data_IF_081022633693
#
_entry.id   IF_081022633693
#
_cell.length_a   1.000
_cell.length_b   1.000
_cell.length_c   1.000
_cell.angle_alpha   90.00
_cell.angle_beta   90.00
_cell.angle_gamma   90.00
#
_symmetry.space_group_name_H-M   'P 1'
#
loop_
_entity.id
_entity.type
_entity.pdbx_description
1 polymer ?
#
# COMPACT_ATOMS: atom_id res chain seq x y z
N UNK A 1 -46.09 -12.52 -12.43
CA UNK A 1 -44.68 -12.08 -13.26
C UNK A 1 -44.24 -10.86 -12.66
N UNK A 2 -45.30 -10.15 -12.13
CA UNK A 2 -44.79 -8.95 -11.85
C UNK A 2 -44.43 -9.10 -10.08
N UNK A 3 -44.63 -9.32 -9.23
CA UNK A 3 -44.14 -9.57 -7.97
C UNK A 3 -42.43 -9.71 -8.36
N UNK A 4 -41.83 -10.61 -9.14
CA UNK A 4 -39.95 -10.93 -9.50
C UNK A 4 -39.91 -9.67 -10.21
N UNK A 5 -40.57 -8.82 -10.88
CA UNK A 5 -39.83 -7.47 -11.71
C UNK A 5 -39.86 -6.87 -10.80
N UNK A 6 -40.99 -6.61 -9.67
CA UNK A 6 -40.88 -5.91 -8.69
C UNK A 6 -39.64 -5.62 -7.79
N UNK A 7 -39.54 -7.27 -7.30
CA UNK A 7 -38.49 -7.63 -6.40
C UNK A 7 -36.80 -7.42 -7.08
N UNK A 8 -36.82 -7.51 -8.57
CA UNK A 8 -35.60 -7.25 -9.23
C UNK A 8 -35.41 -5.96 -9.21
N UNK A 9 -36.24 -4.66 -9.70
CA UNK A 9 -36.35 -3.25 -9.47
C UNK A 9 -35.81 -2.89 -8.35
N UNK A 10 -36.05 -3.58 -7.17
CA UNK A 10 -36.30 -3.03 -5.87
C UNK A 10 -34.33 -3.46 -5.56
N UNK A 11 -33.78 -4.60 -6.37
CA UNK A 11 -32.80 -5.00 -5.83
C UNK A 11 -31.29 -4.08 -6.64
N UNK A 12 -31.77 -3.69 -8.23
CA UNK A 12 -31.26 -2.74 -8.69
C UNK A 12 -31.16 -1.47 -8.20
N UNK A 13 -32.25 -0.80 -7.49
CA UNK A 13 -32.40 0.21 -7.30
C UNK A 13 -33.73 1.65 -7.82
N UNK A 14 -34.03 0.82 -8.61
CA UNK A 14 -34.99 1.38 -9.93
C UNK A 14 -36.38 1.35 -9.22
N UNK A 15 -36.25 2.69 -8.56
CA UNK A 15 -37.76 2.84 -7.81
C UNK A 15 -38.57 2.76 -8.25
N UNK A 16 -38.77 3.99 -9.82
CA UNK A 16 -40.03 4.45 -10.25
C UNK A 16 -40.20 3.38 -10.74
N UNK A 17 -39.47 2.32 -11.69
CA UNK A 17 -39.74 1.53 -12.24
C UNK A 17 -41.04 0.45 -11.14
N UNK A 18 -40.37 -0.16 -10.40
CA UNK A 18 -40.81 -0.65 -9.53
C UNK A 18 -42.09 -0.78 -8.55
N UNK A 19 -42.56 0.74 -8.73
CA UNK A 19 -43.89 1.51 -8.37
C UNK A 19 -44.59 1.43 -9.61
N UNK A 20 -44.04 1.63 -10.50
CA UNK A 20 -45.08 1.67 -12.09
C UNK A 20 -45.64 -0.22 -12.04
N UNK A 21 -44.07 -1.12 -11.70
CA UNK A 21 -44.84 -2.40 -11.89
C UNK A 21 -45.67 -2.67 -10.62
N UNK A 22 -45.92 -2.48 -9.42
CA UNK A 22 -46.58 -1.95 -8.30
C UNK A 22 -47.83 -2.29 -8.88
N UNK A 23 -48.33 -0.47 -9.43
CA UNK A 23 -49.16 -0.24 -9.83
C UNK A 23 -50.17 -1.11 -10.84
N UNK A 24 -49.23 -1.77 -11.30
CA UNK A 24 -50.07 -3.00 -12.57
C UNK A 24 -49.90 -4.47 -12.45
N UNK A 25 -49.69 -4.56 -11.16
CA UNK A 25 -48.91 -5.96 -10.67
C UNK A 25 -50.77 -6.27 -10.40
N UNK A 26 -51.16 -7.76 -10.88
CA UNK A 26 -52.05 -8.63 -10.27
C UNK A 26 -51.86 -9.73 -10.50
N UNK A 27 -51.62 -11.05 -9.05
CA UNK A 27 -52.41 -10.17 -7.89
C UNK A 27 -51.01 -9.33 -6.80
N UNK A 28 -51.76 -8.59 -6.53
CA UNK A 28 -51.16 -7.74 -5.34
C UNK A 28 -50.08 -8.31 -4.95
N UNK A 29 -48.84 -7.64 -4.43
CA UNK A 29 -47.48 -8.00 -4.10
C UNK A 29 -47.20 -8.16 -3.01
N UNK A 30 -46.91 -9.18 -2.08
CA UNK A 30 -46.68 -9.28 -0.88
C UNK A 30 -46.55 -8.26 0.17
N UNK A 31 -47.10 -7.91 1.62
CA UNK A 31 -47.11 -6.98 2.05
C UNK A 31 -45.59 -7.01 2.93
N UNK A 32 -44.51 -7.77 2.61
CA UNK A 32 -43.48 -8.00 3.36
C UNK A 32 -42.22 -6.99 2.04
N UNK A 33 -42.88 -7.31 0.90
CA UNK A 33 -42.58 -6.80 -0.20
C UNK A 33 -42.40 -5.45 -0.48
N UNK A 34 -43.31 -4.76 -0.01
CA UNK A 34 -44.00 -3.54 -0.59
C UNK A 34 -43.08 -2.70 0.88
N UNK A 35 -43.11 -3.35 1.80
CA UNK A 35 -42.41 -3.27 3.02
C UNK A 35 -40.79 -2.90 3.22
N UNK A 36 -40.41 -3.61 2.19
CA UNK A 36 -38.94 -3.42 2.13
C UNK A 36 -38.91 -2.47 0.68
N UNK A 37 -39.67 -2.40 -0.15
CA UNK A 37 -39.46 -1.29 -1.59
C UNK A 37 -39.55 0.04 -0.64
N UNK A 38 -40.55 0.11 0.15
CA UNK A 38 -40.56 1.56 0.76
C UNK A 38 -39.49 1.76 1.54
N UNK A 39 -38.87 0.48 2.66
CA UNK A 39 -37.69 1.12 3.44
C UNK A 39 -36.61 1.65 2.40
N UNK A 40 -36.12 0.73 1.33
CA UNK A 40 -34.79 1.17 0.29
C UNK A 40 -35.09 2.96 -0.14
N UNK A 41 -36.60 3.04 -0.51
CA UNK A 41 -37.28 4.65 -1.12
C UNK A 41 -36.73 5.26 0.28
N UNK A 42 -37.54 5.16 1.26
CA UNK A 42 -36.81 6.27 2.45
C UNK A 42 -35.34 6.35 2.64
N UNK A 43 -34.24 5.37 2.43
CA UNK A 43 -33.16 5.55 2.84
C UNK A 43 -31.97 6.32 1.94
N UNK A 44 -32.93 5.35 0.13
CA UNK A 44 -32.61 6.80 -0.80
C UNK A 44 -32.82 7.91 -0.79
N UNK A 45 -33.95 8.36 -0.57
CA UNK A 45 -34.33 9.95 0.02
C UNK A 45 -33.32 10.48 0.70
N UNK A 46 -32.86 10.12 1.82
CA UNK A 46 -32.08 10.74 2.71
C UNK A 46 -30.59 10.69 1.93
N UNK A 47 -30.55 9.02 1.50
CA UNK A 47 -28.78 9.39 0.92
C UNK A 47 -28.99 10.68 -0.13
N UNK A 48 -29.62 10.61 -0.90
CA UNK A 48 -29.94 11.83 -1.92
C UNK A 48 -29.73 13.23 -1.00
N UNK A 49 -30.97 13.59 -0.36
CA UNK A 49 -30.76 14.60 0.55
C UNK A 49 -29.39 15.34 1.31
N UNK A 50 -28.91 14.00 1.96
CA UNK A 50 -27.51 14.32 3.00
C UNK A 50 -26.44 14.64 1.69
N UNK A 51 -26.33 14.12 0.78
CA UNK A 51 -25.49 14.02 -0.28
C UNK A 51 -25.47 15.62 -0.70
N UNK A 52 -26.58 16.52 -1.04
CA UNK A 52 -27.06 18.00 -1.47
C UNK A 52 -26.41 18.41 -0.13
N UNK A 53 -25.81 18.41 0.65
CA UNK A 53 -25.88 19.03 1.87
C UNK A 53 -24.20 18.72 2.25
N UNK A 54 -23.94 17.38 1.36
CA UNK A 54 -22.35 17.13 1.73
C UNK A 54 -21.87 16.46 3.14
N UNK A 55 -23.47 15.91 3.40
CA UNK A 55 -23.33 14.88 5.24
C UNK A 55 -22.89 13.79 4.26
N UNK A 56 -21.41 13.24 4.05
CA UNK A 56 -20.65 12.07 3.46
C UNK A 56 -20.94 10.90 4.34
N UNK A 57 -20.90 11.28 5.86
CA UNK A 57 -20.80 10.19 6.99
C UNK A 57 -22.52 9.71 6.90
N UNK A 58 -23.38 10.43 6.69
CA UNK A 58 -24.98 9.96 6.80
C UNK A 58 -25.20 9.19 5.31
N UNK A 59 -24.33 9.99 4.25
CA UNK A 59 -24.81 9.19 2.92
C UNK A 59 -24.68 7.58 2.78
N UNK A 60 -23.27 7.34 3.47
CA UNK A 60 -22.55 6.48 3.77
C UNK A 60 -23.51 5.76 4.50
N UNK A 61 -23.81 5.70 5.51
CA UNK A 61 -25.00 5.28 6.66
C UNK A 61 -26.61 4.91 5.78
N UNK A 62 -26.83 6.03 5.06
CA UNK A 62 -28.12 5.34 4.37
C UNK A 62 -27.71 4.40 3.24
N UNK A 63 -26.81 4.70 2.77
CA UNK A 63 -26.27 3.53 1.43
C UNK A 63 -25.95 2.19 2.39
N UNK A 64 -26.00 2.03 3.31
CA UNK A 64 -25.45 0.68 3.84
C UNK A 64 -26.68 0.41 4.50
N UNK A 65 -27.70 1.28 4.88
CA UNK A 65 -29.24 0.94 5.68
C UNK A 65 -29.96 0.54 3.81
N UNK A 66 -29.36 0.81 2.67
CA UNK A 66 -30.53 0.81 1.71
C UNK A 66 -30.01 -0.70 1.19
N UNK A 67 -28.32 -0.70 0.79
CA UNK A 67 -28.11 -1.91 0.99
C UNK A 67 -28.75 -2.97 1.79
N UNK A 68 -28.83 -2.93 2.84
CA UNK A 68 -29.05 -4.01 4.06
C UNK A 68 -31.25 -4.18 3.45
N UNK A 69 -31.55 -3.17 3.38
CA UNK A 69 -32.68 -3.52 3.26
C UNK A 69 -33.32 -4.11 2.34
N UNK A 70 -32.07 -4.37 1.03
CA UNK A 70 -32.66 -5.36 -0.22
C UNK A 70 -32.27 -4.76 -1.23
N UNK A 71 -31.24 -3.36 -1.81
CA UNK A 71 -30.50 -3.04 -2.59
C UNK A 71 -29.46 -3.14 -3.26
N UNK A 72 -29.30 -4.86 -2.41
CA UNK A 72 -27.72 -5.24 -2.91
C UNK A 72 -27.46 -5.33 -4.45
N UNK A 73 -28.28 -4.83 -5.16
CA UNK A 73 -27.18 -5.29 -6.74
C UNK A 73 -27.55 -3.38 -7.36
N UNK A 74 -27.48 -2.37 -6.62
CA UNK A 74 -27.65 -1.57 -6.79
C UNK A 74 -25.98 -0.82 -7.47
N UNK A 75 -25.51 -0.62 -8.99
CA UNK A 75 -24.21 -0.04 -8.90
C UNK A 75 -24.39 1.31 -8.38
N UNK A 76 -25.52 2.23 -9.00
CA UNK A 76 -25.46 3.47 -8.34
C UNK A 76 -25.37 3.93 -6.85
N UNK A 77 -25.80 2.94 -5.90
CA UNK A 77 -25.81 2.72 -4.18
C UNK A 77 -24.21 2.51 -4.22
N UNK A 78 -24.22 1.90 -5.10
CA UNK A 78 -22.48 1.11 -4.35
C UNK A 78 -21.55 2.38 -5.08
N UNK A 79 -21.74 3.81 -5.97
CA UNK A 79 -20.80 4.23 -6.61
C UNK A 79 -20.97 5.31 -5.44
N UNK A 80 -22.69 6.00 -5.07
CA UNK A 80 -22.80 6.79 -4.23
C UNK A 80 -22.02 6.56 -2.74
N UNK A 81 -21.82 5.38 -2.12
CA UNK A 81 -21.16 5.32 -1.26
C UNK A 81 -19.64 4.81 -1.42
N UNK A 82 -18.92 4.81 -3.02
CA UNK A 82 -17.65 4.97 -3.28
C UNK A 82 -17.57 6.52 -2.39
N UNK A 83 -17.74 7.45 -3.78
CA UNK A 83 -17.97 8.73 -3.45
C UNK A 83 -18.29 9.12 -2.02
N UNK A 84 -18.59 8.58 -0.83
CA UNK A 84 -18.69 9.16 0.12
C UNK A 84 -17.87 9.10 1.39
N UNK A 85 -17.24 7.33 0.96
CA UNK A 85 -15.98 7.00 1.29
C UNK A 85 -14.61 7.74 0.93
N UNK A 86 -14.46 7.79 -0.10
CA UNK A 86 -13.34 9.22 -0.85
C UNK A 86 -13.77 10.49 -0.19
N UNK A 87 -14.46 10.87 0.11
CA UNK A 87 -15.08 12.63 1.14
C UNK A 87 -14.32 12.38 2.37
N UNK A 88 -14.60 10.59 2.76
CA UNK A 88 -14.29 10.72 4.05
C UNK A 88 -12.50 9.87 4.26
N UNK A 89 -12.19 10.19 3.26
CA UNK A 89 -10.19 9.72 3.27
C UNK A 89 -10.43 8.60 3.31
N UNK A 90 -11.33 7.45 3.07
CA UNK A 90 -10.91 5.95 3.28
C UNK A 90 -11.00 5.27 1.57
N UNK A 91 -10.26 5.23 1.47
CA UNK A 91 -9.51 5.24 -0.15
C UNK A 91 -9.77 3.58 -0.47
N UNK A 92 -9.31 3.20 0.16
CA UNK A 92 -9.22 1.38 0.30
C UNK A 92 -10.62 0.73 0.15
N UNK A 93 -11.31 1.51 1.07
CA UNK A 93 -12.86 1.05 1.18
C UNK A 93 -13.64 1.72 -0.08
N UNK A 94 -13.66 2.84 -0.54
CA UNK A 94 -14.05 3.30 -1.66
C UNK A 94 -13.56 2.94 -3.22
N UNK A 95 -12.37 2.28 -3.22
CA UNK A 95 -11.50 1.15 -4.63
C UNK A 95 -13.15 0.21 -4.62
N UNK A 96 -13.15 -0.77 -3.15
CA UNK A 96 -13.52 -1.51 -3.23
C UNK A 96 -15.34 -1.43 -3.19
N UNK A 97 -15.82 -0.53 -3.26
CA UNK A 97 -17.27 -0.03 -3.12
C UNK A 97 -17.39 -0.01 -5.00
N UNK A 98 -16.50 0.78 -5.54
CA UNK A 98 -16.40 0.98 -6.83
C UNK A 98 -16.32 0.30 -7.86
N UNK A 99 -15.70 -1.21 -7.70
CA UNK A 99 -15.17 -2.47 -7.80
C UNK A 99 -16.41 -3.29 -8.02
N UNK A 100 -17.15 -3.08 -7.00
CA UNK A 100 -18.52 -3.93 -7.04
C UNK A 100 -19.58 -2.91 -7.56
N UNK A 101 -19.49 -1.51 -8.07
CA UNK A 101 -20.64 -1.22 -8.87
C UNK A 101 -20.23 -1.70 -10.73
N UNK A 102 -18.82 -2.08 -10.56
CA UNK A 102 -18.77 -2.18 -12.16
C UNK A 102 -18.98 -3.69 -12.64
N UNK A 103 -19.33 -4.57 -11.34
CA UNK A 103 -19.22 -5.80 -11.78
C UNK A 103 -20.78 -6.16 -11.32
N UNK A 104 -21.82 -5.55 -11.15
CA UNK A 104 -23.12 -5.14 -11.41
C UNK A 104 -23.50 -4.37 -12.72
N UNK A 105 -22.60 -3.94 -13.10
CA UNK A 105 -22.81 -3.49 -14.36
C UNK A 105 -23.10 -4.32 -15.51
N UNK A 106 -23.16 -5.57 -15.21
CA UNK A 106 -23.07 -6.72 -16.35
C UNK A 106 -24.35 -6.49 -16.94
N UNK A 107 -25.55 -5.88 -16.80
CA UNK A 107 -26.79 -5.50 -17.26
C UNK A 107 -27.27 -3.82 -17.41
N UNK A 108 -27.12 -3.67 -18.42
CA UNK A 108 -27.72 -2.44 -18.57
C UNK A 108 -27.46 -1.59 -20.04
N UNK A 109 -28.53 -2.55 -20.91
CA UNK A 109 -29.17 -1.95 -21.81
C UNK A 109 -30.29 -1.13 -20.72
N UNK A 110 -30.28 -0.41 -20.36
CA UNK A 110 -31.23 0.91 -19.07
C UNK A 110 -30.73 1.44 -20.17
N UNK A 111 -32.05 2.80 -19.98
CA UNK A 111 -32.82 3.51 -20.98
C UNK A 111 -31.68 5.14 -20.68
N UNK A 112 -31.34 5.99 -21.43
CA UNK A 112 -30.10 6.94 -21.44
C UNK A 112 -30.75 7.78 -20.16
N UNK A 113 -32.07 8.11 -19.69
CA UNK A 113 -32.82 8.93 -19.16
C UNK A 113 -32.80 9.16 -17.85
N UNK A 114 -32.82 7.61 -17.25
CA UNK A 114 -32.66 7.66 -15.71
C UNK A 114 -32.00 8.98 -14.80
N UNK A 115 -32.29 9.25 -13.77
CA UNK A 115 -31.39 10.57 -13.13
C UNK A 115 -31.25 9.58 -11.92
N UNK A 116 -30.19 10.02 -11.20
CA UNK A 116 -29.73 9.92 -9.91
C UNK A 116 -28.42 11.09 -9.32
N UNK A 117 -29.21 11.88 -8.01
CA UNK A 117 -28.49 12.80 -7.86
C UNK A 117 -28.08 13.98 -9.14
N UNK A 118 -29.08 14.22 -9.66
CA UNK A 118 -29.42 15.42 -10.73
C UNK A 118 -28.35 15.04 -12.14
N UNK A 119 -27.91 13.15 -11.90
CA UNK A 119 -26.93 13.37 -12.68
C UNK A 119 -27.92 12.34 -13.82
N UNK A 120 -27.39 11.75 -15.01
CA UNK A 120 -27.81 10.47 -15.79
C UNK A 120 -27.25 9.23 -14.91
N UNK A 121 -27.63 8.00 -14.87
CA UNK A 121 -27.18 7.16 -14.28
C UNK A 121 -26.12 6.59 -14.57
N UNK A 122 -25.71 6.27 -15.80
CA UNK A 122 -24.39 6.16 -16.13
C UNK A 122 -23.16 6.86 -15.99
N UNK A 123 -23.26 8.37 -16.13
CA UNK A 123 -23.07 9.25 -16.14
C UNK A 123 -22.48 9.68 -14.55
N UNK A 124 -23.29 8.99 -13.82
CA UNK A 124 -22.85 9.31 -12.08
C UNK A 124 -21.74 8.15 -11.61
N UNK A 125 -21.98 7.06 -12.73
CA UNK A 125 -21.12 5.56 -12.30
C UNK A 125 -19.53 6.03 -12.79
N UNK A 126 -19.57 6.94 -14.35
CA UNK A 126 -18.44 7.16 -14.22
C UNK A 126 -17.56 8.45 -13.65
N UNK A 127 -18.77 9.32 -13.11
CA UNK A 127 -17.92 10.59 -12.69
C UNK A 127 -17.57 9.76 -11.36
N UNK A 128 -18.51 9.03 -10.25
CA UNK A 128 -17.54 8.25 -8.86
C UNK A 128 -16.05 7.58 -9.31
N UNK A 129 -16.22 6.63 -10.98
CA UNK A 129 -15.01 5.95 -10.98
C UNK A 129 -13.56 6.66 -11.28
N UNK A 130 -14.00 7.90 -12.08
CA UNK A 130 -13.03 9.03 -11.99
C UNK A 130 -12.70 9.59 -11.26
N UNK A 131 -13.22 9.71 -10.16
CA UNK A 131 -12.75 10.50 -9.02
C UNK A 131 -11.53 9.71 -8.11
N UNK A 132 -12.43 8.32 -8.01
CA UNK A 132 -11.55 7.24 -6.96
C UNK A 132 -10.28 6.82 -7.71
N UNK A 133 -10.64 6.80 -9.31
CA UNK A 133 -9.03 6.53 -9.92
C UNK A 133 -8.54 7.51 -9.96
N UNK A 134 -8.49 9.17 -10.01
CA UNK A 134 -7.50 10.08 -9.53
C UNK A 134 -7.01 9.88 -8.40
N UNK A 135 -8.13 9.64 -7.46
CA UNK A 135 -7.42 9.61 -5.80
C UNK A 135 -6.40 8.70 -5.90
N UNK A 136 -6.64 7.38 -6.26
CA UNK A 136 -5.30 6.39 -5.98
C UNK A 136 -3.97 6.73 -7.50
N UNK A 137 -4.27 7.66 -8.14
CA UNK A 137 -3.03 7.67 -8.91
C UNK A 137 -3.40 6.85 -10.19
N UNK A 138 -4.65 6.35 -10.29
CA UNK A 138 -4.95 5.65 -12.15
C UNK A 138 -5.32 6.85 -12.87
N UNK A 139 -4.23 7.90 -13.17
CA UNK A 139 -4.44 8.95 -14.15
C UNK A 139 -5.06 8.62 -15.14
N UNK A 140 -5.15 7.78 -16.24
CA UNK A 140 -5.52 6.90 -17.45
C UNK A 140 -6.98 6.82 -17.48
N UNK A 141 -7.19 5.62 -16.39
CA UNK A 141 -8.78 5.07 -16.14
C UNK A 141 -9.30 6.52 -15.50
N UNK A 142 -8.43 7.39 -14.98
CA UNK A 142 -9.88 8.63 -14.41
C UNK A 142 -10.08 9.44 -15.34
N UNK A 143 -9.12 9.91 -16.61
CA UNK A 143 -9.18 10.69 -17.42
C UNK A 143 -10.31 9.95 -18.68
N UNK A 144 -10.56 8.30 -18.67
CA UNK A 144 -11.45 7.68 -19.55
C UNK A 144 -12.43 7.71 -19.00
N UNK A 145 -12.98 7.69 -17.90
CA UNK A 145 -13.99 7.54 -16.92
C UNK A 145 -14.94 8.93 -16.72
N UNK A 146 -13.79 10.09 -17.31
CA UNK A 146 -14.08 11.52 -16.75
C UNK A 146 -14.76 11.76 -18.47
N UNK A 147 -13.76 11.46 -19.57
CA UNK A 147 -14.34 11.61 -21.16
C UNK A 147 -15.97 10.52 -21.01
N UNK A 148 -15.92 9.78 -20.64
CA UNK A 148 -17.71 9.09 -20.81
C UNK A 148 -18.78 10.10 -19.71
N UNK A 149 -18.02 10.02 -19.38
CA UNK A 149 -19.18 11.23 -18.09
C UNK A 149 -19.55 12.64 -18.90
N UNK A 150 -18.45 12.81 -19.50
CA UNK A 150 -18.82 13.77 -20.10
C UNK A 150 -19.94 14.18 -21.07
N UNK A 151 -19.34 12.61 -21.95
CA UNK A 151 -20.04 12.47 -23.28
C UNK A 151 -21.50 12.22 -23.10
N UNK A 152 -22.06 11.65 -21.87
CA UNK A 152 -23.27 11.36 -21.26
C UNK A 152 -23.93 11.93 -20.20
N UNK A 153 -23.52 13.12 -19.98
CA UNK A 153 -23.97 14.20 -19.29
C UNK A 153 -23.51 15.07 -19.66
N UNK A 154 -23.26 16.39 -20.67
CA UNK A 154 -22.31 17.03 -20.97
C UNK A 154 -22.94 18.68 -20.32
N UNK A 155 -24.21 18.67 -20.03
CA UNK A 155 -24.98 19.67 -19.25
C UNK A 155 -24.30 19.86 -17.81
N UNK A 156 -24.40 18.57 -17.28
CA UNK A 156 -23.98 18.73 -15.61
C UNK A 156 -22.55 19.52 -15.41
N UNK A 157 -23.15 20.44 -14.37
CA UNK A 157 -21.62 21.03 -13.95
C UNK A 157 -20.43 20.61 -13.22
N UNK A 158 -21.27 19.62 -11.96
CA UNK A 158 -20.26 18.59 -11.53
C UNK A 158 -19.50 17.92 -12.55
N UNK A 159 -20.02 17.36 -13.39
CA UNK A 159 -19.40 16.31 -14.80
C UNK A 159 -18.23 17.21 -15.12
N UNK A 160 -18.70 18.43 -15.57
CA UNK A 160 -17.58 19.88 -16.13
C UNK A 160 -16.79 19.81 -15.34
N UNK A 161 -17.29 20.07 -13.83
CA UNK A 161 -15.97 20.16 -13.26
C UNK A 161 -14.92 19.39 -12.84
N UNK A 162 -14.96 18.22 -12.88
CA UNK A 162 -14.84 16.91 -12.40
C UNK A 162 -13.72 16.54 -13.72
N UNK A 163 -14.44 16.74 -14.97
CA UNK A 163 -13.79 16.20 -16.25
C UNK A 163 -12.59 17.22 -16.42
N UNK A 164 -12.68 18.47 -16.22
CA UNK A 164 -11.51 19.76 -16.55
C UNK A 164 -10.48 19.44 -14.89
N UNK A 165 -11.12 19.05 -14.09
CA UNK A 165 -9.83 19.25 -12.90
C UNK A 165 -9.08 17.51 -13.40
N UNK A 166 -9.29 16.85 -13.23
CA UNK A 166 -9.14 14.99 -13.85
C UNK A 166 -7.72 15.48 -15.28
N UNK A 167 -8.67 15.95 -16.04
CA UNK A 167 -7.41 16.72 -17.05
C UNK A 167 -6.46 17.51 -16.90
N UNK A 168 -6.61 17.95 -16.01
CA UNK A 168 -6.01 18.85 -16.08
C UNK A 168 -4.51 18.43 -14.49
N UNK A 169 -5.04 17.68 -14.00
CA UNK A 169 -3.86 17.13 -13.10
C UNK A 169 -3.08 15.76 -13.71
N UNK A 170 -4.12 14.75 -15.04
CA UNK A 170 -3.09 14.20 -15.73
C UNK A 170 -2.56 14.96 -16.41
N UNK A 171 -2.41 15.54 -16.98
CA UNK A 171 -1.62 16.80 -17.79
C UNK A 171 -0.44 17.11 -17.11
N UNK A 172 -0.56 17.68 -15.90
CA UNK A 172 0.25 18.19 -14.61
C UNK A 172 1.33 16.68 -14.34
N UNK A 173 0.86 16.15 -14.06
CA UNK A 173 1.55 14.75 -13.59
C UNK A 173 2.20 14.66 -15.31
N UNK A 174 1.78 14.40 -16.38
CA UNK A 174 2.60 13.60 -17.37
C UNK A 174 3.67 14.67 -17.63
N UNK A 175 3.53 16.33 -17.71
CA UNK A 175 4.63 17.19 -17.90
C UNK A 175 5.72 17.03 -17.05
N UNK A 176 5.33 16.89 -15.43
CA UNK A 176 6.65 16.91 -14.47
C UNK A 176 7.15 15.23 -14.56
N UNK A 177 6.57 14.52 -15.29
CA UNK A 177 7.27 12.99 -15.73
C UNK A 177 8.41 13.53 -16.15
N UNK A 178 7.60 13.90 -17.76
CA UNK A 178 8.64 14.33 -18.64
C UNK A 178 9.65 15.15 -18.30
N UNK A 179 9.68 16.03 -17.66
CA UNK A 179 10.52 17.39 -16.98
C UNK A 179 11.30 16.82 -15.95
N UNK A 180 11.10 15.60 -15.03
CA UNK A 180 11.55 14.48 -14.30
C UNK A 180 12.81 13.98 -14.92
N UNK A 181 11.87 13.72 -16.45
CA UNK A 181 13.08 12.61 -16.78
C UNK A 181 14.28 13.55 -17.75
N UNK A 182 13.91 14.61 -18.09
CA UNK A 182 14.98 15.10 -18.58
C UNK A 182 15.26 15.97 -17.51
N UNK A 183 15.80 15.76 -16.49
CA UNK A 183 16.41 16.17 -15.59
C UNK A 183 16.27 17.83 -14.93
N UNK A 184 15.10 18.38 -15.25
CA UNK A 184 14.46 19.67 -14.90
C UNK A 184 13.99 19.19 -13.60
N UNK A 185 14.43 19.64 -12.80
CA UNK A 185 13.77 19.52 -11.53
C UNK A 185 12.64 20.56 -10.94
N UNK A 186 13.33 21.21 -11.04
CA UNK A 186 12.32 22.79 -10.65
C UNK A 186 11.21 22.81 -11.38
N UNK A 187 11.51 23.00 -13.02
CA UNK A 187 10.21 22.98 -13.54
C UNK A 187 9.25 21.76 -13.98
N UNK A 188 9.78 20.45 -13.12
CA UNK A 188 8.94 19.23 -12.75
C UNK A 188 7.92 19.72 -11.72
N UNK A 189 9.13 20.23 -10.66
CA UNK A 189 8.27 20.17 -9.21
C UNK A 189 6.92 21.74 -9.92
N UNK A 190 7.44 22.61 -10.14
CA UNK A 190 6.27 23.44 -10.81
C UNK A 190 4.42 22.65 -11.64
N UNK A 191 5.14 21.71 -12.44
CA UNK A 191 4.16 21.42 -13.13
C UNK A 191 3.06 20.27 -12.05
N UNK A 192 3.70 19.73 -11.40
CA UNK A 192 2.95 18.70 -10.33
C UNK A 192 2.49 19.74 -9.21
N UNK A 193 3.03 20.90 -8.90
CA UNK A 193 2.27 22.06 -7.70
C UNK A 193 1.06 22.52 -8.48
N UNK A 194 1.00 22.61 -9.87
CA UNK A 194 -0.35 23.19 -11.18
C UNK A 194 -1.02 21.70 -10.86
N UNK A 195 -0.87 20.63 -11.06
CA UNK A 195 -1.48 20.07 -10.80
C UNK A 195 -2.61 19.53 -9.01
N UNK A 196 -1.74 19.97 -8.31
CA UNK A 196 -1.83 20.22 -6.90
C UNK A 196 -2.89 20.78 -6.64
N UNK A 197 -3.23 22.32 -7.69
CA UNK A 197 -4.37 23.01 -7.12
C UNK A 197 -5.62 22.55 -7.43
N UNK A 198 -5.22 21.71 -8.73
CA UNK A 198 -7.00 21.07 -9.11
C UNK A 198 -7.60 20.07 -8.22
N UNK A 199 -6.18 18.98 -7.66
CA UNK A 199 -6.53 17.81 -6.60
C UNK A 199 -5.57 18.10 -5.31
N UNK A 200 -5.92 19.03 -4.19
CA UNK A 200 -4.69 19.00 -3.43
C UNK A 200 -4.53 18.13 -2.74
N UNK A 201 -5.29 16.99 -2.63
CA UNK A 201 -5.27 15.38 -1.61
C UNK A 201 -5.20 14.23 -2.97
N UNK A 202 -3.76 15.13 -3.31
CA UNK A 202 -3.08 13.67 -4.05
C UNK A 202 -1.84 13.39 -3.60
N UNK A 203 -2.30 11.94 -3.65
CA UNK A 203 -0.54 11.51 -2.34
C UNK A 203 0.58 11.15 -3.65
N UNK A 204 -0.08 11.14 -5.08
CA UNK A 204 1.25 10.41 -6.02
C UNK A 204 1.63 11.64 -6.26
N UNK A 205 0.98 12.97 -7.09
CA UNK A 205 1.59 14.25 -7.10
C UNK A 205 2.41 14.99 -5.82
N UNK A 206 2.18 14.73 -4.52
CA UNK A 206 2.44 15.00 -3.59
C UNK A 206 4.40 14.54 -3.81
N UNK A 207 3.84 12.78 -3.81
CA UNK A 207 5.17 12.27 -3.77
C UNK A 207 6.71 12.42 -4.73
N UNK A 208 5.60 13.00 -5.95
CA UNK A 208 6.75 12.84 -7.23
C UNK A 208 6.84 14.74 -7.43
N UNK A 209 6.39 15.41 -6.75
CA UNK A 209 7.16 16.46 -6.24
C UNK A 209 8.04 16.65 -5.11
N UNK A 210 8.14 16.09 -4.30
CA UNK A 210 9.00 15.26 -3.00
C UNK A 210 10.04 15.02 -3.83
N UNK A 211 10.22 13.92 -5.09
CA UNK A 211 11.29 13.47 -5.71
C UNK A 211 12.34 14.27 -6.35
N UNK A 212 11.89 16.08 -6.87
CA UNK A 212 11.88 16.89 -7.42
C UNK A 212 12.60 17.36 -6.29
N UNK A 213 12.17 17.95 -5.02
CA UNK A 213 12.48 18.24 -4.33
C UNK A 213 13.82 17.98 -3.90
N UNK A 214 13.87 16.56 -3.63
CA UNK A 214 14.61 16.07 -3.13
C UNK A 214 15.98 15.93 -3.92
N UNK A 215 16.05 15.84 -5.52
CA UNK A 215 17.05 16.56 -6.87
C UNK A 215 17.30 17.22 -6.02
N UNK A 216 16.62 18.66 -6.15
CA UNK A 216 17.28 20.08 -5.92
C UNK A 216 18.01 20.37 -4.35
N UNK A 217 18.20 19.37 -3.19
CA UNK A 217 18.63 19.49 -2.38
C UNK A 217 17.71 20.20 -1.09
N UNK A 218 16.30 20.01 -1.84
CA UNK A 218 15.49 20.16 -0.48
C UNK A 218 14.77 19.64 0.35
N UNK A 219 15.69 19.00 0.98
CA UNK A 219 14.97 17.70 1.88
C UNK A 219 13.89 18.14 2.88
N UNK A 220 14.14 19.23 3.65
CA UNK A 220 12.76 19.91 4.12
C UNK A 220 11.49 19.97 3.51
N UNK A 221 11.72 20.32 2.44
CA UNK A 221 10.17 20.35 1.46
C UNK A 221 10.02 19.15 1.04
N UNK A 222 11.11 18.66 0.83
CA UNK A 222 10.54 16.86 0.29
C UNK A 222 9.83 15.90 1.45
N UNK A 223 10.26 16.69 2.82
CA UNK A 223 9.89 15.67 3.92
C UNK A 223 8.18 16.62 3.90
N UNK A 224 8.09 17.85 3.84
CA UNK A 224 6.97 18.33 3.81
C UNK A 224 5.84 17.39 3.37
N UNK A 225 5.76 17.52 1.29
CA UNK A 225 5.56 16.91 0.66
C UNK A 225 5.19 15.45 1.10
N UNK A 226 6.07 14.89 1.39
CA UNK A 226 5.85 13.46 1.55
C UNK A 226 4.93 13.18 3.12
N UNK A 227 5.07 14.08 4.01
CA UNK A 227 4.04 14.02 5.17
C UNK A 227 2.82 14.23 4.50
N UNK A 228 2.44 14.94 3.72
CA UNK A 228 1.09 15.16 3.16
C UNK A 228 0.45 14.21 2.22
N UNK A 229 1.34 13.50 1.64
CA UNK A 229 1.14 12.00 0.81
C UNK A 229 1.20 11.02 1.41
N UNK A 230 1.39 11.33 3.03
CA UNK A 230 1.12 9.98 4.18
C UNK A 230 0.03 10.24 4.80
N UNK A 231 -0.09 11.71 5.09
CA UNK A 231 -1.49 12.08 5.86
C UNK A 231 -2.72 11.06 5.07
N UNK A 232 -2.77 11.47 3.78
CA UNK A 232 -3.66 11.22 2.35
C UNK A 232 -3.98 9.28 2.39
N UNK A 233 -2.42 8.77 2.43
CA UNK A 233 -2.37 7.43 2.37
C UNK A 233 -0.94 6.77 3.09
N UNK A 234 -1.19 6.80 4.30
CA UNK A 234 -0.53 6.05 5.54
C UNK A 234 0.34 5.11 5.32
N UNK A 235 0.36 4.52 4.06
CA UNK A 235 1.69 3.38 3.71
C UNK A 235 1.55 3.17 2.42
N UNK A 236 1.96 4.65 1.97
CA UNK A 236 2.55 4.68 0.55
C UNK A 236 3.99 4.26 0.66
N UNK A 237 4.46 3.30 0.14
CA UNK A 237 5.99 2.97 0.40
C UNK A 237 6.78 4.05 -0.90
N UNK A 238 6.55 4.28 -1.55
CA UNK A 238 7.24 5.87 -2.34
C UNK A 238 7.63 7.28 -1.21
N UNK A 239 6.28 7.20 -0.55
CA UNK A 239 7.09 8.63 0.25
C UNK A 239 7.31 8.16 1.79
N UNK A 240 7.39 7.08 1.84
CA UNK A 240 8.14 6.54 2.96
C UNK A 240 9.55 6.41 2.68
N UNK A 241 9.97 5.71 1.36
CA UNK A 241 11.16 5.42 0.73
C UNK A 241 11.99 7.39 0.98
N UNK A 242 10.94 7.96 0.45
CA UNK A 242 11.51 9.03 0.00
C UNK A 242 11.64 10.09 1.48
N UNK A 243 10.78 9.95 2.26
CA UNK A 243 10.91 10.99 3.33
C UNK A 243 12.29 10.55 4.34
N UNK A 244 12.21 8.87 4.26
CA UNK A 244 13.61 8.19 4.80
C UNK A 244 14.78 8.92 4.28
N UNK A 245 14.60 8.52 3.29
CA UNK A 245 16.07 9.46 2.32
C UNK A 245 16.17 10.84 2.49
N UNK A 246 15.40 11.97 2.69
CA UNK A 246 15.21 12.85 2.90
C UNK A 246 15.77 13.19 4.44
N UNK A 247 15.23 12.35 5.38
CA UNK A 247 15.49 12.48 6.86
C UNK A 247 17.35 11.98 7.20
N UNK A 248 17.33 10.95 6.25
CA UNK A 248 19.27 10.72 6.24
C UNK A 248 20.44 11.68 5.41
N UNK A 249 19.67 12.66 4.44
CA UNK A 249 20.47 13.40 3.73
C UNK A 249 20.20 14.89 4.86
N UNK A 250 19.48 15.03 5.71
CA UNK A 250 19.72 16.10 7.05
C UNK A 250 20.16 14.90 7.96
N UNK A 251 20.82 13.96 8.44
CA UNK A 251 21.14 13.49 9.52
C UNK A 251 20.34 12.64 10.67
N UNK A 252 19.11 13.21 10.40
CA UNK A 252 17.94 12.63 10.94
C UNK A 252 17.71 11.16 11.05
N UNK A 253 18.59 10.14 11.52
CA UNK A 253 18.80 9.03 11.35
C UNK A 253 17.40 8.41 12.26
N UNK A 254 17.23 8.96 13.56
CA UNK A 254 16.20 8.17 13.93
C UNK A 254 15.01 8.32 12.99
N UNK A 255 13.98 9.55 12.77
CA UNK A 255 13.36 9.77 11.44
C UNK A 255 13.20 8.54 10.72
N UNK A 256 14.39 8.58 10.03
CA UNK A 256 14.73 8.05 9.04
C UNK A 256 14.34 6.63 9.54
N UNK A 257 14.91 5.77 10.23
CA UNK A 257 14.74 4.41 10.68
C UNK A 257 13.42 4.23 11.44
N UNK A 258 12.33 4.99 12.01
CA UNK A 258 10.80 4.93 11.83
C UNK A 258 10.03 4.37 10.52
N UNK A 259 10.79 5.29 9.10
CA UNK A 259 10.08 4.84 8.17
C UNK A 259 10.58 3.80 7.56
N UNK A 260 11.88 3.30 7.28
CA UNK A 260 12.67 1.83 7.06
C UNK A 260 11.97 1.01 8.24
N UNK A 261 11.56 1.12 9.24
CA UNK A 261 10.73 -0.12 10.26
C UNK A 261 8.98 -0.02 9.40
N UNK A 262 8.77 0.87 9.42
CA UNK A 262 7.47 0.41 8.19
C UNK A 262 7.75 -0.18 6.92
N UNK A 263 8.48 0.10 6.28
CA UNK A 263 9.09 0.20 5.10
C UNK A 263 9.16 -2.01 5.00
N UNK A 264 10.35 -2.06 5.98
CA UNK A 264 10.60 -3.53 6.30
C UNK A 264 9.27 -4.60 6.63
N UNK A 265 8.49 -3.86 7.45
CA UNK A 265 6.77 -4.52 7.58
C UNK A 265 6.05 -4.22 6.11
N UNK A 266 5.95 -3.83 5.24
CA UNK A 266 5.17 -3.09 3.93
C UNK A 266 5.68 -4.48 3.27
N UNK A 267 7.29 -4.25 2.68
CA UNK A 267 7.91 -5.11 1.98
C UNK A 267 8.83 -6.14 2.41
N UNK A 268 8.62 -6.88 3.31
CA UNK A 268 9.53 -7.87 3.88
C UNK A 268 10.38 -8.80 2.67
N UNK A 269 11.83 -8.71 3.02
CA UNK A 269 12.43 -9.27 1.40
C UNK A 269 13.37 -8.34 0.60
N UNK A 270 12.64 -6.77 0.24
CA UNK A 270 13.08 -5.83 -0.14
C UNK A 270 15.06 -5.85 -0.03
N UNK A 271 15.51 -6.02 -0.25
CA UNK A 271 16.96 -6.26 -0.36
C UNK A 271 17.66 -4.20 -0.01
N UNK A 272 16.82 -3.14 -1.07
CA UNK A 272 17.45 -2.24 -0.97
C UNK A 272 16.79 -1.42 0.47
N UNK A 273 16.04 -1.26 0.78
CA UNK A 273 15.20 -1.25 2.17
C UNK A 273 16.01 -2.01 3.28
N UNK A 274 16.27 -3.10 3.40
CA UNK A 274 17.29 -3.62 4.39
C UNK A 274 18.57 -2.69 4.05
N UNK A 275 19.54 -3.03 3.26
CA UNK A 275 20.58 -2.10 3.02
C UNK A 275 20.69 -0.77 3.90
N UNK A 276 19.54 -0.07 3.05
CA UNK A 276 19.17 1.15 3.58
C UNK A 276 19.18 1.78 5.27
N UNK A 277 17.92 1.05 5.45
CA UNK A 277 17.90 0.62 6.94
C UNK A 277 19.02 0.41 7.94
N UNK A 278 20.03 -0.80 7.49
CA UNK A 278 21.01 -0.84 7.97
C UNK A 278 22.20 0.52 7.91
N UNK A 279 22.00 1.03 6.95
CA UNK A 279 23.18 1.88 6.86
C UNK A 279 22.44 3.52 7.26
N UNK A 280 21.56 3.48 7.62
CA UNK A 280 20.95 4.35 8.55
C UNK A 280 21.01 4.00 9.95
N UNK A 281 21.04 2.96 10.33
CA UNK A 281 21.60 2.36 11.44
C UNK A 281 22.99 2.99 11.92
N UNK A 282 23.91 2.64 11.20
CA UNK A 282 24.90 2.63 11.11
C UNK A 282 25.56 4.08 11.48
N UNK A 283 24.67 4.69 10.64
CA UNK A 283 24.94 6.57 10.83
C UNK A 283 24.35 6.68 12.35
N UNK A 284 23.34 6.24 12.49
CA UNK A 284 22.95 6.75 13.86
C UNK A 284 24.04 6.34 15.21
N UNK A 285 24.38 5.34 14.79
CA UNK A 285 25.15 5.03 16.19
C UNK A 285 26.26 5.54 15.84
N UNK A 286 27.31 5.73 14.68
CA UNK A 286 28.01 6.47 14.43
C UNK A 286 28.08 7.89 15.28
N UNK A 287 26.78 8.76 14.81
CA UNK A 287 26.13 10.14 15.35
C UNK A 287 26.02 10.34 16.70
N UNK A 288 26.18 8.97 17.50
CA UNK A 288 26.27 9.08 18.83
C UNK A 288 28.14 8.39 19.59
N UNK A 289 28.90 8.65 18.65
CA UNK A 289 30.21 8.37 19.08
C UNK A 289 30.58 6.73 19.49
N UNK A 290 29.29 5.83 18.90
CA UNK A 290 29.75 4.33 19.37
C UNK A 290 30.41 3.93 18.09
N UNK A 291 31.24 2.65 18.08
CA UNK A 291 31.99 2.36 17.39
C UNK A 291 31.46 1.74 16.07
N UNK A 292 31.76 1.39 14.84
CA UNK A 292 31.04 1.40 14.13
C UNK A 292 32.02 0.16 12.63
N UNK A 293 33.04 0.23 13.31
CA UNK A 293 34.02 -0.42 11.65
C UNK A 293 33.77 -1.82 11.41
N UNK A 294 33.13 -2.97 12.42
CA UNK A 294 32.75 -3.77 12.47
C UNK A 294 31.52 -4.47 11.74
N UNK A 295 30.20 -3.28 11.19
CA UNK A 295 29.04 -3.18 10.89
C UNK A 295 29.32 -3.10 9.34
N UNK A 296 29.13 -4.43 8.69
CA UNK A 296 28.91 -4.82 7.37
C UNK A 296 27.35 -5.55 7.40
N UNK A 297 26.66 -4.90 6.54
CA UNK A 297 25.58 -5.33 5.46
C UNK A 297 25.93 -6.22 4.99
N UNK A 298 25.28 -7.68 4.98
CA UNK A 298 25.01 -9.03 4.30
C UNK A 298 25.66 -8.99 3.39
N UNK A 299 26.67 -10.35 2.49
CA UNK A 299 26.72 -10.09 1.42
C UNK A 299 28.25 -11.73 1.15
N UNK A 300 28.99 -11.85 2.27
CA UNK A 300 30.39 -12.47 2.33
C UNK A 300 29.80 -12.63 4.20
N UNK A 301 29.76 -14.50 3.77
CA UNK A 301 30.53 -15.47 5.16
C UNK A 301 31.63 -14.89 5.96
N UNK A 302 31.39 -14.17 7.04
CA UNK A 302 32.81 -13.69 7.81
C UNK A 302 33.55 -14.80 8.72
N UNK A 303 34.93 -14.38 8.25
CA UNK A 303 35.82 -15.73 9.38
C UNK A 303 35.98 -15.39 10.22
N UNK A 304 35.64 -16.18 11.26
CA UNK A 304 36.04 -15.52 12.73
C UNK A 304 37.25 -16.33 13.35
N UNK A 305 38.80 -16.13 13.57
CA UNK A 305 39.49 -16.21 14.03
C UNK A 305 40.09 -16.07 15.61
N UNK A 306 39.19 -15.34 16.35
CA UNK A 306 39.05 -15.57 18.05
C UNK A 306 38.01 -15.04 18.16
N UNK A 307 38.03 -15.12 19.65
CA UNK A 307 37.13 -14.81 20.85
C UNK A 307 36.53 -13.49 20.71
N UNK A 308 37.71 -12.52 20.75
CA UNK A 308 36.97 -11.20 20.64
C UNK A 308 35.96 -10.56 19.49
N UNK A 309 36.62 -11.02 18.54
CA UNK A 309 35.75 -10.90 17.20
C UNK A 309 34.60 -11.28 17.07
N UNK A 310 34.47 -13.20 17.83
CA UNK A 310 32.99 -13.64 18.29
C UNK A 310 32.12 -13.30 19.28
N UNK A 311 33.00 -12.43 20.06
CA UNK A 311 32.04 -11.93 20.64
C UNK A 311 31.48 -10.81 20.18
N UNK A 312 31.96 -10.26 19.23
CA UNK A 312 31.72 -8.58 18.68
C UNK A 312 30.34 -8.54 17.62
N UNK A 313 31.30 -9.69 16.91
CA UNK A 313 30.23 -10.07 15.48
C UNK A 313 28.93 -10.94 16.08
N UNK A 314 28.53 -11.57 17.05
CA UNK A 314 27.16 -12.18 17.78
C UNK A 314 26.64 -10.79 18.39
N UNK A 315 27.34 -9.89 19.30
CA UNK A 315 26.67 -8.67 20.03
C UNK A 315 25.85 -7.88 19.24
N UNK A 316 26.47 -7.88 17.32
CA UNK A 316 25.57 -6.46 16.83
C UNK A 316 24.50 -6.88 17.15
N UNK A 317 23.62 -5.97 16.73
CA UNK A 317 22.04 -6.08 16.60
C UNK A 317 21.64 -6.83 15.11
N UNK A 318 20.62 -7.73 15.47
CA UNK A 318 19.67 -8.37 15.00
C UNK A 318 20.49 -9.89 14.62
N UNK A 319 20.28 -10.92 13.93
CA UNK A 319 20.75 -12.07 13.69
C UNK A 319 21.80 -12.13 13.06
N UNK A 320 22.52 -13.12 14.21
CA UNK A 320 24.05 -13.73 13.70
C UNK A 320 24.06 -15.31 13.63
N UNK A 321 24.12 -15.53 12.58
CA UNK A 321 23.87 -17.12 12.32
C UNK A 321 25.54 -17.90 11.88
N UNK A 322 25.73 -18.63 12.99
CA UNK A 322 27.66 -19.16 12.96
C UNK A 322 27.70 -20.41 12.32
N UNK A 323 28.24 -20.61 11.66
CA UNK A 323 28.50 -21.82 10.81
C UNK A 323 29.95 -22.40 11.60
N UNK A 324 30.21 -23.35 12.69
CA UNK A 324 31.30 -23.80 13.35
C UNK A 324 31.52 -25.13 12.30
N UNK A 325 32.70 -24.87 11.45
CA UNK A 325 33.14 -26.42 9.99
C UNK A 325 34.86 -26.58 10.88
N UNK A 326 35.03 -27.79 10.09
CA UNK A 326 36.38 -27.80 10.04
C UNK A 326 36.52 -28.29 8.03
N UNK A 327 37.42 -27.74 6.99
CA UNK A 327 38.16 -27.96 6.38
C UNK A 327 38.21 -29.50 5.85
N UNK A 328 38.40 -30.10 6.71
CA UNK A 328 38.55 -31.72 6.60
C UNK A 328 36.92 -32.66 6.88
N UNK A 329 35.97 -31.90 7.01
CA UNK A 329 34.81 -32.28 6.87
C UNK A 329 33.84 -32.37 5.76
N UNK A 330 33.78 -33.40 4.79
CA UNK A 330 32.60 -33.98 4.06
C UNK A 330 31.57 -32.75 3.80
N UNK A 331 30.85 -33.02 5.14
CA UNK A 331 29.21 -32.38 5.61
C UNK A 331 29.43 -31.13 5.51
N UNK A 332 30.49 -30.50 6.03
CA UNK A 332 31.12 -29.03 5.65
C UNK A 332 30.94 -28.59 4.37
N UNK A 333 31.83 -29.27 3.98
CA UNK A 333 32.48 -28.78 2.75
C UNK A 333 30.72 -29.07 1.64
N UNK A 334 29.79 -30.12 1.84
CA UNK A 334 28.53 -29.80 1.10
C UNK A 334 27.59 -28.69 1.16
N UNK A 335 27.94 -28.31 3.10
CA UNK A 335 26.85 -27.39 2.95
C UNK A 335 27.38 -25.85 2.91
N UNK A 336 28.74 -26.09 3.14
CA UNK A 336 28.83 -23.87 2.51
C UNK A 336 28.89 -23.40 1.49
N UNK A 337 28.43 -24.36 0.21
CA UNK A 337 28.00 -23.50 -0.94
C UNK A 337 26.38 -22.73 -0.45
N UNK A 338 25.66 -23.93 0.05
CA UNK A 338 24.45 -23.57 0.59
C UNK A 338 24.46 -22.39 1.79
N UNK A 339 24.90 -22.37 2.77
CA UNK A 339 25.06 -21.03 3.56
C UNK A 339 25.72 -19.77 2.67
N UNK A 340 26.33 -20.03 1.93
CA UNK A 340 26.73 -18.64 0.88
C UNK A 340 25.79 -18.11 0.40
N UNK A 341 24.86 -18.98 -0.50
CA UNK A 341 23.56 -18.46 -1.09
C UNK A 341 22.56 -17.93 -0.27
N UNK A 342 22.61 -18.96 1.20
CA UNK A 342 21.80 -17.82 2.01
C UNK A 342 22.41 -16.48 2.73
N UNK A 343 23.43 -16.40 2.61
CA UNK A 343 23.67 -15.10 2.57
C UNK A 343 23.47 -14.20 2.05
N UNK A 344 23.57 -14.53 0.38
CA UNK A 344 23.26 -13.48 -0.68
C UNK A 344 21.65 -13.60 -0.34
N UNK A 345 20.80 -14.20 0.08
CA UNK A 345 19.23 -14.32 0.08
C UNK A 345 19.01 -14.04 1.20
N UNK A 346 19.49 -14.03 2.24
CA UNK A 346 19.41 -12.95 3.91
C UNK A 346 20.07 -12.23 3.57
N UNK A 347 20.75 -10.73 3.39
CA UNK A 347 21.22 -10.39 3.86
C UNK A 347 21.28 -9.23 5.07
N UNK A 348 20.00 -9.56 5.67
CA UNK A 348 19.92 -8.41 7.01
C UNK A 348 20.20 -9.18 8.28
N UNK A 349 20.57 -11.03 7.83
CA UNK A 349 21.36 -11.49 8.82
C UNK A 349 22.62 -11.64 8.72
N UNK A 350 23.72 -11.86 9.58
CA UNK A 350 24.75 -11.66 9.53
C UNK A 350 25.14 -13.28 9.59
N UNK A 351 26.02 -13.72 8.44
CA UNK A 351 27.04 -15.00 8.47
C UNK A 351 28.17 -14.94 9.00
N UNK A 352 28.19 -16.05 9.80
CA UNK A 352 29.81 -16.40 10.20
C UNK A 352 30.03 -17.96 10.06
N UNK A 353 31.46 -17.58 9.65
CA UNK A 353 32.59 -19.26 9.56
C UNK A 353 33.27 -19.32 11.04
N UNK A 354 33.28 -20.17 11.47
CA UNK A 354 34.40 -20.71 12.08
C UNK A 354 35.06 -22.01 12.35
N UNK A 355 36.50 -21.95 11.85
CA UNK A 355 36.84 -23.29 11.47
C UNK A 355 37.18 -23.50 13.34
N UNK A 356 37.25 -25.05 13.26
CA UNK A 356 37.00 -25.59 15.10
C UNK A 356 38.73 -25.45 14.95
N UNK A 357 39.59 -25.95 14.15
CA UNK A 357 41.05 -26.25 14.34
C UNK A 357 41.67 -24.58 14.29
N UNK A 358 41.20 -23.85 13.52
CA UNK A 358 42.26 -22.68 13.29
C UNK A 358 41.43 -21.55 14.79
N UNK A 359 40.21 -21.95 15.45
CA UNK A 359 40.19 -21.22 16.33
C UNK A 359 39.45 -22.19 17.69
N UNK A 360 40.17 -22.72 18.27
CA UNK A 360 39.82 -23.94 18.97
C UNK A 360 39.49 -23.29 20.70
N UNK A 361 40.22 -22.06 20.58
CA UNK A 361 38.99 -21.46 22.18
C UNK A 361 38.16 -20.89 21.96
N UNK A 362 37.14 -20.30 20.65
CA UNK A 362 35.62 -20.56 20.21
C UNK A 362 34.84 -21.78 20.38
N UNK A 363 35.28 -22.44 19.62
CA UNK A 363 35.12 -24.06 19.98
C UNK A 363 34.53 -24.38 21.43
N UNK A 364 35.53 -24.71 22.08
CA UNK A 364 35.31 -24.18 23.45
C UNK A 364 34.37 -23.58 24.34
N UNK A 365 34.87 -22.21 24.19
CA UNK A 365 33.93 -21.87 24.62
C UNK A 365 32.03 -22.24 24.28
N UNK A 366 31.83 -22.18 23.02
CA UNK A 366 30.80 -22.82 22.66
C UNK A 366 30.29 -24.36 22.36
N UNK A 367 31.11 -24.56 23.46
CA UNK A 367 31.33 -26.52 23.56
C UNK A 367 30.64 -27.33 22.28
N UNK A 368 31.63 -26.71 21.23
CA UNK A 368 31.46 -27.13 19.85
C UNK A 368 32.21 -28.96 19.89
N UNK A 369 31.42 -29.95 19.56
CA UNK A 369 31.96 -31.29 19.94
C UNK A 369 32.30 -31.76 18.52
N UNK A 370 30.90 -31.17 18.02
CA UNK A 370 30.70 -32.06 16.60
C UNK A 370 30.00 -31.25 15.57
N UNK A 371 30.65 -30.98 13.88
CA UNK A 371 30.50 -30.44 12.73
C UNK A 371 29.91 -31.36 11.65
N UNK A 372 29.15 -30.29 10.45
CA UNK A 372 28.97 -28.80 10.71
C UNK A 372 27.77 -28.32 12.16
N UNK A 373 27.91 -27.50 12.74
CA UNK A 373 26.76 -27.26 14.03
C UNK A 373 26.87 -25.73 13.41
N UNK A 374 25.40 -25.58 13.83
CA UNK A 374 25.18 -23.86 13.00
C UNK A 374 24.73 -23.87 14.92
N UNK A 375 24.54 -22.20 14.97
CA UNK A 375 24.38 -21.34 16.25
C UNK A 375 23.32 -20.05 15.30
N UNK A 376 22.63 -19.28 15.96
CA UNK A 376 21.65 -18.65 16.11
C UNK A 376 21.40 -17.55 17.40
N UNK A 377 22.09 -16.05 17.17
CA UNK A 377 22.44 -15.70 18.09
C UNK A 377 21.35 -14.37 17.24
N UNK A 378 20.80 -13.54 18.31
CA UNK A 378 19.64 -12.44 18.45
C UNK A 378 20.38 -11.47 20.08
N UNK A 379 20.99 -10.62 19.00
CA UNK A 379 21.65 -9.28 20.26
C UNK A 379 22.60 -9.99 21.35
N UNK A 380 23.45 -10.63 21.34
CA UNK A 380 24.01 -11.60 21.75
C UNK A 380 23.75 -12.66 22.59
N UNK A 381 22.31 -12.71 22.76
CA UNK A 381 21.65 -13.88 23.08
C UNK A 381 21.43 -15.24 21.94
N UNK A 382 22.28 -16.41 22.47
CA UNK A 382 21.91 -17.63 21.58
C UNK A 382 20.18 -17.90 21.95
N UNK A 383 19.38 -18.45 20.32
CA UNK A 383 18.87 -18.36 20.23
C UNK A 383 18.49 -19.85 19.90
N UNK A 384 19.17 -20.51 19.25
CA UNK A 384 18.90 -21.89 18.19
C UNK A 384 20.55 -22.62 18.17
N UNK A 385 20.37 -23.50 18.52
CA UNK A 385 21.77 -24.57 18.04
C UNK A 385 21.03 -25.70 17.17
N UNK A 386 21.70 -25.71 16.18
CA UNK A 386 21.28 -27.13 15.07
C UNK A 386 22.66 -28.02 14.85
N UNK A 387 22.48 -29.24 15.06
CA UNK A 387 24.25 -29.81 15.07
C UNK A 387 23.81 -30.99 13.48
N UNK A 388 24.12 -30.69 12.70
CA UNK A 388 24.25 -30.91 11.52
C UNK A 388 23.07 -31.21 10.84
N UNK A 389 22.57 -29.77 10.86
CA UNK A 389 20.94 -29.97 10.13
C UNK A 389 21.10 -30.28 8.20
N UNK A 390 19.71 -30.28 8.05
CA UNK A 390 19.40 -30.23 6.78
C UNK A 390 19.79 -29.35 6.15
N UNK A 391 19.52 -28.78 4.81
CA UNK A 391 19.08 -27.54 4.25
C UNK A 391 18.33 -26.80 4.46
N UNK A 392 16.98 -27.92 4.22
CA UNK A 392 15.90 -27.30 4.49
C UNK A 392 14.69 -26.38 6.20
N UNK A 393 16.06 -27.14 7.20
CA UNK A 393 16.03 -26.96 8.30
C UNK A 393 16.49 -25.51 8.76
N UNK A 394 17.83 -25.65 8.03
CA UNK A 394 19.08 -24.65 8.86
C UNK A 394 17.98 -23.55 7.53
N UNK A 395 17.46 -23.03 6.51
CA UNK A 395 16.84 -21.97 5.50
C UNK A 395 15.75 -21.79 6.62
N UNK A 396 14.93 -22.47 7.20
CA UNK A 396 13.42 -22.36 8.11
C UNK A 396 13.71 -21.42 9.09
N UNK A 397 14.87 -21.84 9.84
CA UNK A 397 15.70 -21.09 11.07
C UNK A 397 16.11 -19.63 10.38
N UNK A 398 16.99 -20.02 9.91
CA UNK A 398 17.17 -18.67 9.25
C UNK A 398 16.22 -17.26 8.96
N UNK A 399 15.40 -18.02 8.27
CA UNK A 399 13.77 -16.79 7.83
C UNK A 399 13.28 -16.53 8.83
N UNK A 400 13.17 -18.25 9.89
CA UNK A 400 12.24 -17.53 11.46
C UNK A 400 12.71 -16.88 12.31
N UNK A 401 14.18 -16.72 12.36
CA UNK A 401 14.97 -15.62 12.96
C UNK A 401 15.44 -14.38 12.23
N UNK A 402 15.42 -14.28 11.33
CA UNK A 402 16.11 -13.50 10.18
C UNK A 402 14.84 -12.06 9.87
N UNK A 403 13.69 -12.67 10.00
CA UNK A 403 12.74 -11.08 9.87
C UNK A 403 12.42 -10.74 11.09
#
# INVERSE_FOLDING_TARGET
>A
MGTRMILLNCRLGHLEDAQKHLTLATPQPDLLELHKLQTVEKHLGRCLDSRKVGDWKNVLRECDAAIAAGADSSALLFAARAEALLRLNQLDEADMAISSASKLDYSSSCTSDTKFCGFFANAYLYYAHAQVDIALGRFDHAVSSADKARIIDPRNVEVITMHNNVKAVARARSLGNELFKSGKFSEACMAYGEGLKHHPVNPVLHCNRAACRFKLGQWEKSIEDCNEALMIQPNYTKALLRRAASYGKMERWAESLKDYEVLRKELPGDTEVAEAYFHAQVALKSSRGEEVSNLKFGGEVEAVTGMEQFQMATSLPGVSVVHFMTSSNQQCGKISPFVNALCTKYPSVNFLKVDVNESPAVARAENVRTVPTFKIYKNAIRVKEMICPSQQLLEYSVRHYGT
#
